data_IF_343909440361
#
_entry.id   IF_343909440361
#
_cell.length_a   1.000
_cell.length_b   1.000
_cell.length_c   1.000
_cell.angle_alpha   90.00
_cell.angle_beta   90.00
_cell.angle_gamma   90.00
#
_symmetry.space_group_name_H-M   'P 1'
#
loop_
_entity.id
_entity.type
_entity.pdbx_description
1 polymer ?
#
# COMPACT_ATOMS: atom_id res chain seq x y z
N UNK A 1 15.53 -0.16 -35.28
CA UNK A 1 16.77 -0.41 -34.23
C UNK A 1 16.12 -0.56 -32.87
N UNK A 2 16.87 -1.47 -32.21
CA UNK A 2 15.79 -1.86 -31.04
C UNK A 2 16.91 -1.09 -30.32
N UNK A 3 16.68 -1.37 -29.07
CA UNK A 3 17.15 -0.80 -27.79
C UNK A 3 18.53 -1.37 -27.66
N UNK A 4 18.70 -2.84 -27.43
CA UNK A 4 20.28 -3.04 -27.23
C UNK A 4 21.14 -2.40 -28.27
N UNK A 5 20.59 -2.45 -29.54
CA UNK A 5 21.47 -1.75 -30.58
C UNK A 5 21.58 -0.74 -30.32
N UNK A 6 21.19 0.27 -29.83
CA UNK A 6 21.44 1.67 -29.48
C UNK A 6 22.03 1.87 -28.17
N UNK A 7 22.40 0.83 -27.47
CA UNK A 7 23.23 1.36 -26.45
C UNK A 7 24.43 0.49 -27.03
N UNK A 8 24.26 -0.11 -27.53
CA UNK A 8 26.05 -1.14 -28.45
C UNK A 8 26.36 0.06 -29.18
N UNK A 9 25.59 0.74 -29.68
CA UNK A 9 26.27 1.63 -30.84
C UNK A 9 26.80 2.90 -29.67
N UNK A 10 25.56 3.28 -28.61
CA UNK A 10 26.72 4.53 -27.71
C UNK A 10 27.57 3.80 -27.24
N UNK A 11 27.96 2.84 -27.12
CA UNK A 11 28.79 2.48 -26.18
C UNK A 11 30.43 2.22 -27.05
N UNK A 12 30.00 1.31 -28.49
CA UNK A 12 31.25 1.24 -29.35
C UNK A 12 31.52 3.05 -29.86
N UNK A 13 30.92 3.98 -29.65
CA UNK A 13 31.09 5.44 -29.70
C UNK A 13 31.95 6.11 -28.56
N UNK A 14 32.34 5.24 -27.63
CA UNK A 14 32.98 5.74 -26.36
C UNK A 14 31.83 6.16 -24.92
N UNK A 15 30.64 5.81 -25.39
CA UNK A 15 30.03 6.20 -24.32
C UNK A 15 29.76 4.95 -23.32
N UNK A 16 30.11 5.84 -21.72
CA UNK A 16 29.40 4.69 -20.62
C UNK A 16 28.08 4.79 -20.29
N UNK A 17 27.33 3.71 -20.58
CA UNK A 17 25.76 3.31 -21.00
C UNK A 17 25.54 2.26 -19.40
N UNK A 18 24.79 2.53 -18.53
CA UNK A 18 24.13 1.84 -17.82
C UNK A 18 22.90 1.68 -17.61
N UNK A 19 22.69 0.05 -17.77
CA UNK A 19 21.07 -0.34 -18.26
C UNK A 19 20.64 -1.32 -17.53
N UNK A 20 18.98 -1.29 -17.81
CA UNK A 20 18.66 -2.63 -16.84
C UNK A 20 17.87 -3.58 -17.78
N UNK A 21 17.90 -4.53 -17.87
CA UNK A 21 17.15 -5.51 -18.50
C UNK A 21 16.10 -5.96 -17.59
N UNK A 22 14.21 -5.85 -18.41
CA UNK A 22 13.24 -6.12 -17.42
C UNK A 22 13.23 -7.46 -17.64
N UNK A 23 12.35 -8.24 -17.05
CA UNK A 23 11.92 -9.10 -16.97
C UNK A 23 11.14 -9.87 -18.53
N UNK A 24 10.36 -8.66 -18.92
CA UNK A 24 9.91 -8.77 -20.53
C UNK A 24 10.71 -9.09 -21.57
N UNK A 25 12.05 -8.44 -21.13
CA UNK A 25 13.07 -8.35 -22.55
C UNK A 25 13.48 -6.97 -22.64
N UNK A 26 12.51 -6.11 -22.56
CA UNK A 26 12.95 -4.41 -22.45
C UNK A 26 13.69 -4.16 -21.36
N UNK A 27 14.61 -3.07 -22.35
CA UNK A 27 15.85 -2.32 -21.57
C UNK A 27 15.54 -1.30 -21.12
N UNK A 28 16.19 -0.63 -20.16
CA UNK A 28 15.78 0.66 -19.49
C UNK A 28 17.35 1.18 -19.38
N UNK A 29 17.54 2.27 -20.00
CA UNK A 29 19.14 3.00 -19.86
C UNK A 29 18.54 4.03 -18.10
N UNK A 30 19.25 3.81 -17.19
CA UNK A 30 19.60 4.35 -15.92
C UNK A 30 20.71 5.88 -15.88
N UNK A 31 21.65 5.43 -16.61
CA UNK A 31 23.04 6.64 -16.64
C UNK A 31 23.83 6.24 -18.09
N UNK A 32 24.12 7.83 -18.22
CA UNK A 32 25.11 7.92 -19.88
C UNK A 32 26.10 9.07 -19.04
N UNK A 33 27.04 8.39 -19.57
CA UNK A 33 28.37 9.22 -19.46
C UNK A 33 28.31 10.16 -17.77
N UNK A 34 27.99 9.74 -16.97
CA UNK A 34 27.70 10.20 -15.82
C UNK A 34 26.78 11.01 -15.31
N UNK A 35 25.91 10.90 -16.49
CA UNK A 35 24.19 11.53 -15.73
C UNK A 35 23.52 10.70 -15.55
N UNK A 36 22.65 10.54 -14.22
CA UNK A 36 21.28 9.71 -13.91
C UNK A 36 20.15 10.34 -14.65
N UNK A 37 19.60 9.20 -15.10
CA UNK A 37 17.97 9.58 -15.58
C UNK A 37 16.58 8.63 -14.59
N UNK A 38 15.82 9.93 -14.18
CA UNK A 38 14.91 9.86 -13.24
C UNK A 38 13.93 8.65 -13.62
N UNK A 39 14.03 8.24 -14.97
CA UNK A 39 13.16 7.08 -15.20
C UNK A 39 13.98 6.42 -16.37
N UNK A 40 13.79 5.04 -16.28
CA UNK A 40 14.62 4.38 -17.63
C UNK A 40 13.64 4.77 -19.26
N UNK A 41 12.36 6.06 -19.43
CA UNK A 41 12.11 6.18 -20.03
C UNK A 41 12.61 7.50 -20.68
N UNK A 42 12.99 8.12 -19.90
CA UNK A 42 14.18 9.07 -20.27
C UNK A 42 15.42 8.86 -20.73
N UNK A 43 15.88 7.85 -20.38
CA UNK A 43 16.99 7.25 -20.48
C UNK A 43 17.38 6.84 -21.84
N UNK A 44 16.34 5.77 -21.89
CA UNK A 44 16.04 4.96 -23.15
C UNK A 44 15.68 6.45 -24.33
N UNK A 45 15.48 7.46 -23.95
CA UNK A 45 14.90 8.56 -25.21
C UNK A 45 16.09 9.18 -24.99
N UNK A 46 16.86 9.59 -24.72
CA UNK A 46 18.05 10.11 -24.43
C UNK A 46 18.83 9.45 -25.27
N UNK A 47 19.03 8.31 -24.94
CA UNK A 47 20.36 7.64 -25.80
C UNK A 47 19.62 7.33 -27.22
N UNK A 48 18.94 7.05 -27.38
CA UNK A 48 18.42 7.30 -28.87
C UNK A 48 18.45 8.53 -29.52
N UNK A 49 18.39 9.68 -28.86
CA UNK A 49 18.98 10.70 -29.50
C UNK A 49 20.20 10.79 -29.78
N UNK A 50 21.35 10.51 -28.71
CA UNK A 50 22.54 10.13 -29.15
C UNK A 50 22.70 9.43 -30.21
N UNK A 51 21.99 8.09 -29.96
CA UNK A 51 22.54 7.56 -31.50
C UNK A 51 22.11 7.57 -33.06
N UNK A 52 21.57 9.17 -32.55
CA UNK A 52 20.81 9.39 -34.16
C UNK A 52 19.46 8.55 -34.60
N UNK A 53 18.97 7.76 -33.17
CA UNK A 53 17.70 7.27 -33.91
C UNK A 53 16.98 7.58 -33.40
N UNK A 54 16.45 8.83 -33.92
CA UNK A 54 15.32 9.34 -33.48
C UNK A 54 13.49 8.84 -33.60
N UNK A 55 12.75 8.73 -33.21
CA UNK A 55 11.61 8.45 -33.15
C UNK A 55 10.86 9.09 -34.29
N UNK A 56 10.83 9.12 -35.53
CA UNK A 56 9.94 9.95 -36.59
C UNK A 56 8.48 10.62 -35.94
N UNK A 57 8.71 12.04 -36.04
CA UNK A 57 7.84 12.75 -35.90
C UNK A 57 6.16 12.41 -36.12
N UNK A 58 5.77 11.50 -36.97
CA UNK A 58 4.92 11.07 -36.97
C UNK A 58 4.05 9.44 -36.06
N UNK A 59 5.63 9.20 -35.43
CA UNK A 59 5.16 8.02 -34.54
C UNK A 59 5.31 8.56 -32.78
N UNK A 60 6.18 9.51 -32.34
CA UNK A 60 5.71 10.11 -32.08
C UNK A 60 3.99 11.01 -31.72
N UNK A 61 3.75 11.59 -32.72
CA UNK A 61 2.11 11.77 -33.20
C UNK A 61 1.10 11.54 -32.87
N UNK A 62 1.71 9.62 -33.59
CA UNK A 62 1.00 7.93 -33.06
C UNK A 62 0.59 7.73 -31.44
N UNK A 63 2.26 8.14 -30.21
CA UNK A 63 1.98 7.77 -29.67
C UNK A 63 1.51 8.97 -28.49
N UNK A 64 1.21 9.68 -28.94
CA UNK A 64 0.66 10.99 -28.04
C UNK A 64 -1.40 10.69 -28.11
N UNK A 65 -1.49 9.99 -30.06
CA UNK A 65 -2.60 9.87 -29.77
C UNK A 65 -3.49 8.65 -29.27
N UNK A 66 -2.35 7.73 -29.32
CA UNK A 66 -2.67 6.54 -28.27
C UNK A 66 -2.79 6.44 -27.09
N UNK A 67 -1.71 7.22 -26.44
CA UNK A 67 -1.84 7.87 -25.09
C UNK A 67 -3.46 8.42 -25.07
N UNK A 68 -3.67 9.79 -26.00
CA UNK A 68 -5.39 10.17 -25.62
C UNK A 68 -6.40 9.31 -25.75
N UNK A 69 -6.47 8.19 -26.46
CA UNK A 69 -7.36 7.19 -27.07
C UNK A 69 -7.20 5.86 -25.55
N UNK A 70 -6.19 6.04 -24.54
CA UNK A 70 -6.23 4.81 -23.59
C UNK A 70 -6.26 5.90 -22.20
N UNK A 71 -7.45 7.22 -22.73
CA UNK A 71 -8.28 7.34 -21.34
C UNK A 71 -9.37 6.05 -21.59
N UNK A 72 -8.86 4.71 -21.26
CA UNK A 72 -10.09 3.44 -20.84
C UNK A 72 -11.01 4.46 -19.94
N UNK A 73 -12.45 4.69 -20.47
CA UNK A 73 -13.33 5.12 -19.63
C UNK A 73 -13.64 3.99 -18.26
N UNK A 74 -12.92 4.32 -17.37
CA UNK A 74 -12.90 3.24 -16.59
C UNK A 74 -14.35 3.16 -15.55
N UNK A 75 -15.02 1.60 -16.28
CA UNK A 75 -16.28 1.58 -15.39
C UNK A 75 -16.78 2.18 -14.31
N UNK A 76 -17.60 3.32 -14.92
CA UNK A 76 -18.28 4.15 -13.53
C UNK A 76 -18.28 3.18 -12.45
N UNK A 77 -18.42 3.45 -11.23
CA UNK A 77 -18.65 3.36 -10.16
C UNK A 77 -20.41 3.64 -10.15
N UNK A 78 -21.16 1.91 -9.59
CA UNK A 78 -22.32 2.98 -9.06
C UNK A 78 -22.66 4.03 -8.40
N UNK A 79 -23.25 4.64 -9.12
CA UNK A 79 -23.85 6.27 -7.72
C UNK A 79 -23.77 5.98 -6.09
N UNK A 80 -24.61 5.19 -5.87
CA UNK A 80 -24.87 4.97 -4.77
C UNK A 80 -23.20 4.34 -4.20
N UNK A 81 -22.69 3.80 -4.92
CA UNK A 81 -21.13 3.59 -4.35
C UNK A 81 -19.73 4.70 -4.35
N UNK A 82 -20.34 5.20 -5.33
CA UNK A 82 -19.24 6.27 -6.48
C UNK A 82 -19.34 8.00 -4.62
N UNK A 83 -20.66 8.25 -4.33
CA UNK A 83 -21.24 8.60 -3.59
C UNK A 83 -20.30 8.41 -2.09
N UNK A 84 -20.93 7.11 -1.81
CA UNK A 84 -20.11 6.61 -0.31
C UNK A 84 -18.89 6.35 -0.38
N UNK A 85 -17.81 6.41 -1.43
CA UNK A 85 -16.57 6.58 -1.45
C UNK A 85 -15.82 7.71 -1.27
N UNK A 86 -16.62 8.91 -2.15
CA UNK A 86 -16.21 10.04 -2.16
C UNK A 86 -16.51 10.80 -0.62
N UNK A 87 -17.80 10.29 0.28
CA UNK A 87 -17.78 10.93 1.42
C UNK A 87 -16.66 10.07 2.48
N UNK A 88 -16.14 8.95 2.60
CA UNK A 88 -14.80 8.09 3.61
C UNK A 88 -13.80 8.88 3.11
N UNK A 89 -13.83 9.42 1.46
CA UNK A 89 -12.10 9.73 1.42
C UNK A 89 -12.06 11.05 1.78
N UNK A 90 -12.99 11.95 2.24
CA UNK A 90 -13.05 13.23 2.50
C UNK A 90 -12.37 12.83 4.43
N UNK A 91 -13.35 12.09 4.93
CA UNK A 91 -12.65 11.70 6.24
C UNK A 91 -11.49 10.97 6.09
N UNK A 92 -10.91 9.97 5.40
CA UNK A 92 -9.70 9.22 5.28
C UNK A 92 -8.66 10.43 5.31
N UNK A 93 -9.07 11.19 3.87
CA UNK A 93 -8.04 12.68 3.92
C UNK A 93 -7.67 13.59 5.31
N UNK A 94 -8.96 13.68 5.77
CA UNK A 94 -8.71 14.42 7.31
C UNK A 94 -7.95 13.69 7.94
N UNK A 95 -8.08 12.40 8.10
CA UNK A 95 -7.43 11.64 9.16
C UNK A 95 -5.88 11.72 9.11
N UNK A 96 -5.52 11.42 7.86
CA UNK A 96 -4.51 10.92 7.57
C UNK A 96 -3.49 11.92 6.46
N UNK A 97 -3.91 12.91 7.02
CA UNK A 97 -3.15 14.38 5.79
C UNK A 97 -1.95 14.24 5.57
N UNK A 98 -1.38 13.55 4.42
CA UNK A 98 -0.28 13.46 3.58
C UNK A 98 0.21 14.45 4.46
N UNK A 99 1.86 14.51 5.00
CA UNK A 99 2.84 15.24 5.36
C UNK A 99 3.43 15.34 4.11
N UNK A 100 3.90 16.57 3.52
CA UNK A 100 5.25 16.83 1.91
C UNK A 100 6.19 15.20 2.91
N UNK A 101 6.72 14.80 1.83
CA UNK A 101 7.53 13.92 1.65
C UNK A 101 7.80 12.74 2.59
N UNK A 102 6.09 12.36 3.38
CA UNK A 102 5.97 11.44 3.82
C UNK A 102 5.25 10.36 3.13
N UNK A 103 5.33 8.79 3.22
CA UNK A 103 4.05 8.08 2.40
C UNK A 103 2.79 8.27 3.55
N UNK A 104 1.78 7.79 3.22
CA UNK A 104 0.19 7.99 3.89
C UNK A 104 0.81 6.84 5.07
N UNK A 105 0.57 7.57 6.51
CA UNK A 105 0.65 6.64 7.39
C UNK A 105 0.03 5.10 7.34
N UNK A 106 -1.14 5.47 6.79
CA UNK A 106 -2.27 4.19 6.35
C UNK A 106 -2.27 3.81 5.24
N UNK A 107 -2.07 2.66 4.85
CA UNK A 107 -2.36 2.41 3.21
C UNK A 107 -3.28 3.09 2.41
N UNK A 108 -3.05 3.18 0.70
CA UNK A 108 -3.29 4.07 0.37
C UNK A 108 -5.24 3.04 -0.32
N UNK A 109 -6.04 4.21 0.59
CA UNK A 109 -7.55 4.00 0.03
C UNK A 109 -8.04 4.79 -1.27
N UNK A 110 -7.26 3.98 -2.25
CA UNK A 110 -7.93 4.05 -3.50
C UNK A 110 -8.94 3.48 -4.66
N UNK A 111 -9.16 4.61 -5.14
CA UNK A 111 -10.86 4.35 -6.29
C UNK A 111 -10.56 2.81 -7.02
N UNK A 112 -9.26 2.41 -7.30
CA UNK A 112 -8.85 1.32 -8.09
C UNK A 112 -8.91 0.38 -6.97
N UNK A 113 -8.79 0.14 -6.03
CA UNK A 113 -9.12 -0.79 -5.22
C UNK A 113 -10.66 -0.84 -4.87
N UNK A 114 -11.18 -0.19 -5.03
CA UNK A 114 -13.12 -0.40 -4.82
C UNK A 114 -13.32 -0.55 -5.92
N UNK A 115 -12.88 -0.13 -6.95
CA UNK A 115 -13.30 -0.44 -8.60
C UNK A 115 -12.79 -2.54 -8.84
N UNK A 116 -11.79 -2.44 -8.02
CA UNK A 116 -11.10 -4.18 -8.27
C UNK A 116 -12.12 -5.02 -7.38
N UNK A 117 -12.87 -4.15 -6.42
CA UNK A 117 -13.59 -5.12 -5.80
C UNK A 117 -15.31 -5.16 -6.01
N UNK A 118 -15.93 -4.50 -6.73
CA UNK A 118 -16.80 -4.13 -7.09
C UNK A 118 -17.12 -5.66 -8.56
N UNK A 119 -15.56 -5.20 -9.28
CA UNK A 119 -15.36 -6.25 -10.40
C UNK A 119 -15.52 -7.76 -10.16
N UNK A 120 -14.78 -7.80 -9.02
CA UNK A 120 -14.05 -9.11 -8.76
C UNK A 120 -15.17 -9.91 -7.08
N UNK A 121 -15.35 -9.24 -6.70
CA UNK A 121 -16.32 -9.64 -5.53
C UNK A 121 -17.71 -8.94 -4.88
N UNK A 122 -18.61 -8.25 -6.05
CA UNK A 122 -19.67 -7.28 -6.46
C UNK A 122 -19.70 -6.05 -5.31
N UNK A 123 -20.96 -5.66 -5.26
CA UNK A 123 -21.39 -4.21 -4.59
C UNK A 123 -21.01 -4.38 -3.65
N UNK A 124 -21.52 -5.67 -2.75
CA UNK A 124 -21.41 -6.00 -1.11
C UNK A 124 -20.07 -5.73 -0.24
N UNK A 125 -19.17 -6.12 -1.05
CA UNK A 125 -17.81 -6.68 -0.59
C UNK A 125 -17.33 -5.00 -0.57
N UNK A 126 -17.41 -4.59 -2.14
CA UNK A 126 -16.75 -3.05 -2.00
C UNK A 126 -17.58 -1.94 -0.76
N UNK A 127 -18.97 -1.84 -0.56
CA UNK A 127 -19.54 -0.82 0.53
C UNK A 127 -18.52 -1.39 2.11
N UNK A 128 -18.76 -2.96 2.48
CA UNK A 128 -17.54 -3.32 3.20
C UNK A 128 -16.81 -3.06 3.64
N UNK A 129 -15.74 -2.44 2.38
CA UNK A 129 -14.31 -1.81 2.20
C UNK A 129 -14.12 -0.59 2.54
N UNK A 130 -16.13 -0.19 1.98
CA UNK A 130 -15.52 1.37 2.21
C UNK A 130 -15.88 1.81 3.83
N UNK A 131 -16.94 1.04 4.02
CA UNK A 131 -17.13 1.00 5.91
C UNK A 131 -15.87 0.70 6.94
N UNK A 132 -15.23 -0.55 6.43
CA UNK A 132 -13.67 -0.63 6.79
C UNK A 132 -12.67 0.58 7.15
N UNK A 133 -12.79 1.12 6.04
CA UNK A 133 -12.03 2.34 5.46
C UNK A 133 -12.52 3.74 6.54
N UNK A 134 -13.91 3.98 6.64
CA UNK A 134 -14.50 4.82 7.68
C UNK A 134 -14.00 4.59 8.66
N UNK A 135 -14.08 3.62 9.53
CA UNK A 135 -13.96 2.87 10.78
C UNK A 135 -12.48 3.59 11.30
N UNK A 136 -11.78 3.09 10.25
CA UNK A 136 -10.26 3.38 10.11
C UNK A 136 -10.08 4.67 10.20
N UNK A 137 -10.59 5.37 9.13
CA UNK A 137 -10.46 6.90 9.44
C UNK A 137 -10.69 7.41 10.74
N UNK A 138 -11.93 6.80 11.27
CA UNK A 138 -12.01 7.12 12.78
C UNK A 138 -11.08 6.94 14.02
N UNK A 139 -10.35 5.78 13.47
CA UNK A 139 -9.48 5.93 14.85
C UNK A 139 -9.34 4.35 15.24
N UNK A 140 -10.76 3.51 14.76
CA UNK A 140 -11.21 1.90 15.05
C UNK A 140 -9.87 1.27 14.09
N UNK A 141 -8.96 0.18 15.21
CA UNK A 141 -8.86 -0.89 14.11
C UNK A 141 -9.23 -1.69 13.24
N UNK A 142 -8.67 -1.76 12.54
CA UNK A 142 -8.81 -3.03 11.56
C UNK A 142 -9.14 -4.71 12.18
N UNK A 143 -10.41 -5.44 11.69
CA UNK A 143 -10.88 -6.35 12.07
C UNK A 143 -9.34 -7.35 12.70
N UNK A 144 -9.07 -7.39 11.45
CA UNK A 144 -7.90 -8.35 11.63
C UNK A 144 -6.52 -7.90 12.10
N UNK A 145 -6.66 -6.94 12.32
CA UNK A 145 -5.27 -6.94 13.64
C UNK A 145 -6.06 -6.86 15.15
N UNK A 146 -6.95 -6.49 15.25
CA UNK A 146 -7.81 -7.23 16.86
C UNK A 146 -7.77 -8.62 16.68
N UNK A 147 -8.21 -9.35 15.86
CA UNK A 147 -8.28 -10.92 15.82
C UNK A 147 -6.63 -11.44 15.73
N UNK A 148 -5.94 -10.78 15.34
CA UNK A 148 -4.27 -11.32 15.46
C UNK A 148 -4.15 -11.01 16.64
N UNK A 149 -4.28 -9.87 17.14
CA UNK A 149 -4.23 -9.18 18.73
C UNK A 149 -4.85 -10.72 19.86
N UNK A 150 -6.03 -10.82 19.86
CA UNK A 150 -6.61 -11.82 20.59
C UNK A 150 -5.89 -13.32 20.41
N UNK A 151 -5.50 -13.60 19.31
CA UNK A 151 -4.82 -14.80 19.03
C UNK A 151 -3.37 -15.08 19.85
N UNK A 152 -2.88 -13.84 19.75
CA UNK A 152 -1.58 -13.74 20.39
C UNK A 152 -1.79 -13.52 21.69
N UNK A 153 -2.60 -12.91 22.29
CA UNK A 153 -3.20 -13.39 23.35
C UNK A 153 -3.61 -14.33 24.17
N UNK A 154 -4.47 -15.39 23.40
CA UNK A 154 -5.03 -16.57 23.63
C UNK A 154 -3.75 -17.35 23.83
N UNK A 155 -3.09 -17.60 23.09
CA UNK A 155 -1.57 -18.58 22.63
C UNK A 155 -0.60 -18.37 23.52
N UNK A 156 -0.78 -16.65 24.36
CA UNK A 156 0.15 -16.38 25.79
C UNK A 156 -0.38 -16.91 27.15
N UNK A 157 -2.14 -17.08 26.81
CA UNK A 157 -2.93 -17.43 27.63
C UNK A 157 -2.35 -18.69 28.24
N UNK A 158 -2.58 -19.94 27.03
CA UNK A 158 -2.64 -21.16 27.04
C UNK A 158 -0.65 -21.18 27.29
N UNK A 159 -0.02 -21.05 26.67
CA UNK A 159 1.28 -21.19 26.94
C UNK A 159 1.93 -20.75 28.89
N UNK A 160 1.39 -19.68 29.22
CA UNK A 160 1.62 -19.20 30.87
C UNK A 160 0.81 -19.92 32.04
N UNK A 161 0.13 -21.08 31.04
CA UNK A 161 -1.24 -21.25 31.89
C UNK A 161 -2.17 -20.14 32.41
N UNK A 162 -2.40 -19.36 31.62
CA UNK A 162 -3.02 -17.86 32.37
C UNK A 162 -4.50 -18.24 31.95
N UNK A 163 -5.80 -18.18 33.24
CA UNK A 163 -7.51 -18.10 32.54
C UNK A 163 -7.60 -16.30 32.14
N UNK A 164 -6.66 -15.78 33.09
CA UNK A 164 -6.79 -14.25 32.85
C UNK A 164 -6.20 -13.60 31.64
N UNK A 165 -5.45 -13.90 30.92
CA UNK A 165 -5.10 -13.84 29.57
C UNK A 165 -6.12 -14.72 28.56
N UNK A 166 -6.83 -15.58 28.84
CA UNK A 166 -7.76 -16.02 27.83
C UNK A 166 -8.96 -15.49 27.99
N UNK A 167 -9.49 -15.39 28.96
CA UNK A 167 -10.19 -14.31 29.04
C UNK A 167 -10.39 -12.74 28.15
N UNK A 168 -9.07 -12.47 28.55
CA UNK A 168 -9.00 -11.14 27.74
C UNK A 168 -8.97 -11.23 26.34
N UNK A 169 -8.70 -12.36 25.77
CA UNK A 169 -8.52 -12.32 24.09
C UNK A 169 -9.70 -12.53 24.06
N UNK A 170 -10.93 -13.68 24.83
CA UNK A 170 -12.06 -13.41 24.62
C UNK A 170 -12.98 -12.27 24.42
N UNK A 171 -12.97 -11.24 25.36
CA UNK A 171 -12.95 -9.47 25.70
C UNK A 171 -12.92 -9.01 24.28
N UNK A 172 -11.72 -9.01 23.87
CA UNK A 172 -11.10 -8.34 22.93
C UNK A 172 -12.00 -8.84 21.21
N UNK A 173 -11.80 -9.79 21.30
CA UNK A 173 -13.13 -10.54 20.39
C UNK A 173 -14.09 -9.74 20.36
N UNK A 174 -15.08 -10.14 21.49
CA UNK A 174 -16.26 -9.19 21.27
C UNK A 174 -16.40 -7.75 21.21
N UNK A 175 -15.07 -7.16 21.47
CA UNK A 175 -15.40 -5.41 21.30
C UNK A 175 -14.31 -4.94 20.09
N UNK A 176 -14.41 -6.39 19.40
CA UNK A 176 -13.56 -5.61 18.45
C UNK A 176 -14.16 -4.36 17.35
N UNK A 177 -14.91 -3.72 17.26
CA UNK A 177 -15.58 -2.70 16.68
C UNK A 177 -15.28 -1.70 17.09
N UNK A 178 -14.87 -1.92 18.76
CA UNK A 178 -14.79 -0.76 19.45
C UNK A 178 -13.21 -0.28 19.63
N UNK A 179 -12.28 -1.15 19.53
CA UNK A 179 -10.89 -0.95 20.00
C UNK A 179 -10.21 -0.12 18.23
N UNK A 180 -9.68 1.20 19.46
CA UNK A 180 -8.63 2.27 18.59
C UNK A 180 -7.19 1.58 18.18
N UNK A 181 -7.38 1.68 17.00
CA UNK A 181 -6.04 1.56 16.53
C UNK A 181 -4.65 1.49 17.13
N UNK A 182 -4.73 2.90 17.77
CA UNK A 182 -3.43 3.54 18.60
C UNK A 182 -3.13 2.96 19.70
N UNK A 183 -4.35 1.78 20.31
CA UNK A 183 -4.06 0.54 21.64
C UNK A 183 -3.15 -0.20 21.25
N UNK A 184 -3.26 -0.94 19.93
CA UNK A 184 -2.89 -2.11 18.79
C UNK A 184 -1.42 -2.30 19.66
N UNK A 185 -0.93 -1.32 19.05
CA UNK A 185 1.06 -1.18 19.54
C UNK A 185 1.16 -1.36 21.26
N UNK A 186 0.57 -0.73 21.68
CA UNK A 186 0.82 -0.30 23.07
C UNK A 186 0.44 -2.31 23.76
N UNK A 187 -0.69 -2.31 22.98
CA UNK A 187 -1.38 -4.01 23.64
C UNK A 187 -0.29 -4.95 23.48
N UNK A 188 0.20 -5.02 22.17
CA UNK A 188 1.46 -5.95 21.59
C UNK A 188 2.85 -5.37 22.52
N UNK A 189 3.39 -4.29 22.70
CA UNK A 189 4.67 -4.36 23.84
C UNK A 189 4.37 -4.59 25.01
N UNK A 190 3.14 -4.68 25.68
CA UNK A 190 2.87 -5.44 26.84
C UNK A 190 2.71 -6.98 26.85
N UNK A 191 2.66 -7.63 25.74
CA UNK A 191 2.50 -8.97 25.52
C UNK A 191 3.98 -9.16 25.36
N UNK A 192 4.65 -8.33 24.56
CA UNK A 192 6.25 -8.81 24.47
C UNK A 192 7.19 -8.80 25.59
N UNK A 193 6.41 -8.34 26.99
CA UNK A 193 6.84 -7.91 28.31
C UNK A 193 6.52 -9.64 29.07
N UNK A 194 5.68 -10.72 28.39
CA UNK A 194 5.97 -11.61 29.25
C UNK A 194 7.18 -12.44 28.92
N UNK A 195 7.63 -12.27 27.40
CA UNK A 195 9.19 -12.68 27.57
C UNK A 195 10.11 -11.91 28.13
N UNK A 196 10.04 -11.03 28.84
CA UNK A 196 10.64 -10.22 29.68
C UNK A 196 10.62 -10.79 31.39
N UNK A 197 9.79 -11.78 31.31
CA UNK A 197 9.89 -12.15 32.46
C UNK A 197 8.79 -11.67 33.58
N UNK A 198 7.43 -10.75 32.60
CA UNK A 198 6.70 -9.95 33.55
C UNK A 198 5.41 -11.41 33.91
N UNK A 199 4.87 -11.41 34.91
CA UNK A 199 3.76 -12.24 35.28
C UNK A 199 2.72 -12.21 34.31
N UNK A 200 1.99 -12.89 34.12
CA UNK A 200 0.65 -13.17 32.90
C UNK A 200 -0.36 -11.94 33.44
N UNK A 201 -0.58 -12.36 34.63
CA UNK A 201 -1.58 -11.59 35.40
C UNK A 201 -1.10 -9.76 35.57
N UNK A 202 0.10 -9.61 35.50
CA UNK A 202 0.59 -7.88 35.70
C UNK A 202 0.00 -7.73 34.29
N UNK A 203 0.25 -8.51 33.20
CA UNK A 203 0.44 -8.31 31.84
C UNK A 203 -1.26 -7.75 31.23
N UNK A 204 -2.00 -9.19 31.87
CA UNK A 204 -3.20 -8.97 31.52
C UNK A 204 -3.83 -7.75 32.14
N UNK A 205 -3.73 -7.23 33.18
CA UNK A 205 -3.68 -6.16 33.86
C UNK A 205 -3.48 -4.54 33.16
N UNK A 206 -2.36 -4.60 32.73
CA UNK A 206 -1.79 -3.58 32.23
C UNK A 206 -2.49 -3.41 30.89
N UNK A 207 -2.75 -4.36 29.94
CA UNK A 207 -3.82 -5.07 28.51
C UNK A 207 -4.87 -4.47 28.99
N UNK A 208 -5.80 -4.77 29.82
CA UNK A 208 -7.10 -4.21 29.91
C UNK A 208 -7.07 -2.81 30.17
N UNK A 209 -5.92 -2.22 31.08
CA UNK A 209 -6.36 -0.50 31.21
C UNK A 209 -5.98 0.09 29.85
N UNK A 210 -5.05 -0.72 29.13
CA UNK A 210 -4.51 0.47 27.63
C UNK A 210 -6.24 0.34 26.63
N UNK A 211 -6.58 -0.72 26.24
CA UNK A 211 -7.56 -1.21 25.71
C UNK A 211 -9.18 -0.49 25.91
N UNK A 212 -9.33 0.02 27.36
CA UNK A 212 -10.53 0.61 28.02
C UNK A 212 -10.50 2.03 27.44
N UNK A 213 -9.23 2.67 27.33
CA UNK A 213 -8.76 4.27 27.42
C UNK A 213 -8.97 4.78 25.62
#
# INVERSE_FOLDING_TARGET
MTMMEVVRQLQAQGHEVDFYVRKDGGILVKKIDGERYPSGASGNARARQLAGASISEARVKQLKYATRQRKIKKPSLDDAIEKEYQRVKKKWNKAFKPKKGKPHPAGYFGRGRIQYAVKHYGKEEALRRIREAERYASGVAYSKNVEQLAYFIKSAGATYNSPELEKLADDVLENAFSIKEEWIAPAYDELYKLNAGVPPKEVARVTRAILRL
#
